data_IF_934599146275
#
_entry.id   IF_934599146275
#
_cell.length_a   1.000
_cell.length_b   1.000
_cell.length_c   1.000
_cell.angle_alpha   90.00
_cell.angle_beta   90.00
_cell.angle_gamma   90.00
#
_symmetry.space_group_name_H-M   'P 1'
#
loop_
_entity.id
_entity.type
_entity.pdbx_description
1 polymer ?
#
# COMPACT_ATOMS: atom_id res chain seq x y z
N UNK A 1 30.94 8.17 9.22
CA UNK A 1 29.36 7.36 8.87
C UNK A 1 28.95 6.71 10.02
N UNK A 2 28.03 7.13 10.60
CA UNK A 2 27.34 6.18 11.48
C UNK A 2 26.04 5.09 10.98
N UNK A 3 25.87 4.35 11.46
CA UNK A 3 24.67 2.99 11.44
C UNK A 3 23.30 3.84 11.08
N UNK A 4 22.55 5.12 11.50
CA UNK A 4 21.89 5.43 10.71
C UNK A 4 21.71 6.15 9.59
N UNK A 5 22.96 6.67 9.29
CA UNK A 5 23.62 7.71 7.40
C UNK A 5 23.58 5.71 6.90
N UNK A 6 24.15 4.73 7.01
CA UNK A 6 24.52 3.99 6.64
C UNK A 6 23.06 3.16 5.95
N UNK A 7 22.11 3.10 7.12
CA UNK A 7 20.85 2.90 6.59
C UNK A 7 20.27 3.16 5.86
N UNK A 8 20.28 4.45 5.74
CA UNK A 8 19.41 5.81 5.04
C UNK A 8 20.06 5.51 3.49
N UNK A 9 21.66 5.61 3.57
CA UNK A 9 22.20 5.20 2.39
C UNK A 9 21.52 4.03 1.51
N UNK A 10 21.44 3.08 2.36
CA UNK A 10 20.71 1.38 1.96
C UNK A 10 19.49 1.97 1.12
N UNK A 11 18.45 2.51 2.10
CA UNK A 11 17.17 2.36 1.38
C UNK A 11 17.26 3.86 0.25
N UNK A 12 17.69 4.09 0.12
CA UNK A 12 17.69 5.19 -0.66
C UNK A 12 18.72 4.54 -1.97
N UNK A 13 19.62 4.21 -2.12
CA UNK A 13 19.85 3.18 -2.76
C UNK A 13 18.79 1.90 -3.79
N UNK A 14 18.05 1.44 -2.92
CA UNK A 14 17.03 0.86 -3.03
C UNK A 14 16.06 1.03 -3.99
N UNK A 15 15.42 2.45 -4.01
CA UNK A 15 14.64 3.13 -4.36
C UNK A 15 14.50 4.93 -4.61
N UNK A 16 15.60 5.13 -4.03
CA UNK A 16 15.46 6.79 -3.85
C UNK A 16 14.46 7.53 -3.38
N UNK A 17 13.65 8.23 -4.10
CA UNK A 17 12.76 9.34 -3.31
C UNK A 17 11.20 8.30 -3.55
N UNK A 18 11.06 7.23 -4.53
CA UNK A 18 10.32 6.39 -4.12
C UNK A 18 9.85 5.07 -3.39
N UNK A 19 10.43 5.45 -2.50
CA UNK A 19 10.25 4.54 -0.99
C UNK A 19 10.20 5.08 0.40
N UNK A 20 8.91 5.33 0.40
CA UNK A 20 8.79 5.97 1.70
C UNK A 20 8.78 5.11 3.05
N UNK A 21 9.43 5.50 3.95
CA UNK A 21 9.63 4.67 5.40
C UNK A 21 9.92 5.24 6.15
N UNK A 22 9.72 4.69 7.45
CA UNK A 22 9.80 5.38 9.23
C UNK A 22 8.55 4.61 9.40
N UNK A 23 8.73 5.40 11.23
CA UNK A 23 7.19 5.63 12.10
C UNK A 23 6.63 5.67 11.98
N UNK A 24 5.10 4.93 11.72
CA UNK A 24 3.85 5.89 11.21
C UNK A 24 3.69 6.20 9.85
N UNK A 25 4.39 5.48 8.90
CA UNK A 25 4.52 5.67 7.64
C UNK A 25 2.81 5.83 6.73
N UNK A 26 1.84 4.60 7.55
CA UNK A 26 1.06 4.62 6.85
C UNK A 26 -0.46 5.60 6.47
N UNK A 27 -0.52 6.62 7.29
CA UNK A 27 -1.30 7.98 7.31
C UNK A 27 -0.98 9.00 6.04
N UNK A 28 0.35 8.61 5.28
CA UNK A 28 0.91 9.29 3.92
C UNK A 28 0.22 8.51 3.05
N UNK A 29 -0.57 7.30 3.05
CA UNK A 29 -0.64 6.64 1.95
C UNK A 29 -1.53 7.15 0.85
N UNK A 30 -2.50 8.35 1.34
CA UNK A 30 -3.40 8.87 0.60
C UNK A 30 -2.60 9.89 -0.49
N UNK A 31 -1.66 10.74 0.32
CA UNK A 31 -1.00 11.41 -0.02
C UNK A 31 -0.05 10.99 -1.61
N UNK A 32 0.55 9.96 -1.13
CA UNK A 32 1.28 8.83 -2.49
C UNK A 32 0.20 8.45 -3.40
N UNK A 33 -1.12 8.40 -3.11
CA UNK A 33 -1.93 7.81 -3.92
C UNK A 33 -2.89 8.89 -4.71
N UNK A 34 -2.70 10.17 -4.15
CA UNK A 34 -2.97 11.28 -4.59
C UNK A 34 -2.38 11.72 -6.16
N UNK A 35 -1.23 11.32 -5.82
CA UNK A 35 -0.09 12.01 -6.63
C UNK A 35 -0.39 11.09 -8.37
N UNK A 36 -1.04 9.71 -7.70
CA UNK A 36 -1.08 8.97 -8.94
C UNK A 36 -2.77 8.86 -10.00
N UNK A 37 -3.79 9.36 -9.19
CA UNK A 37 -5.20 9.32 -9.59
C UNK A 37 -6.14 9.63 -8.22
N UNK A 38 -7.82 10.01 -8.48
CA UNK A 38 -8.31 9.81 -7.47
C UNK A 38 -8.98 8.83 -7.18
N UNK A 39 -8.18 7.50 -7.64
CA UNK A 39 -9.50 6.43 -7.71
C UNK A 39 -8.58 4.72 -7.28
N UNK A 40 -8.83 4.52 -6.57
CA UNK A 40 -7.83 3.73 -6.10
C UNK A 40 -8.85 2.04 -5.56
N UNK A 41 -8.05 0.81 -6.26
CA UNK A 41 -8.73 -0.67 -5.62
C UNK A 41 -7.49 -1.04 -4.49
N UNK A 42 -8.65 -1.28 -3.12
CA UNK A 42 -6.93 -1.77 -2.03
C UNK A 42 -7.52 -3.28 -2.15
N UNK A 43 -6.69 -3.96 -2.30
CA UNK A 43 -6.33 -5.42 -2.62
C UNK A 43 -5.16 -5.56 -1.40
N UNK A 44 -5.82 -6.77 -0.72
CA UNK A 44 -5.42 -7.03 0.96
C UNK A 44 -5.50 -8.40 1.76
N UNK A 45 -4.53 -9.32 1.90
CA UNK A 45 -4.63 -9.98 3.02
C UNK A 45 -5.23 -10.52 4.29
N UNK A 46 -6.24 -10.74 4.36
CA UNK A 46 -7.28 -10.78 6.29
C UNK A 46 -6.15 -11.74 6.55
N UNK A 47 -5.46 -10.76 8.05
CA UNK A 47 -4.79 -11.84 8.88
C UNK A 47 -4.92 -11.49 10.00
N UNK A 48 -4.71 -11.98 11.72
CA UNK A 48 -4.63 -11.40 12.47
C UNK A 48 -3.76 -10.29 12.94
N UNK A 49 -4.64 -9.11 13.20
CA UNK A 49 -4.24 -7.69 13.24
C UNK A 49 -3.60 -7.11 11.84
N UNK A 50 -4.45 -7.26 10.61
CA UNK A 50 -4.34 -6.57 9.34
C UNK A 50 -5.89 -5.57 9.74
N UNK A 51 -6.22 -5.66 10.57
CA UNK A 51 -7.30 -4.55 10.84
C UNK A 51 -7.07 -3.61 10.93
N UNK A 52 -6.02 -3.23 11.86
CA UNK A 52 -5.38 -1.76 12.57
C UNK A 52 -4.51 -0.69 11.08
N UNK A 53 -3.35 -1.75 10.93
CA UNK A 53 -3.12 -1.19 9.39
C UNK A 53 -4.13 -0.76 8.68
N UNK A 54 -5.22 -1.35 8.01
CA UNK A 54 -6.07 -0.98 7.03
C UNK A 54 -7.03 -0.39 7.29
N UNK A 55 -7.44 -0.13 8.58
CA UNK A 55 -8.08 1.13 9.00
C UNK A 55 -7.26 2.32 8.56
N UNK A 56 -5.87 2.63 9.08
CA UNK A 56 -5.59 3.75 9.06
C UNK A 56 -5.08 4.06 7.78
N UNK A 57 -4.91 2.96 6.39
CA UNK A 57 -5.05 3.18 4.85
C UNK A 57 -6.09 3.64 4.65
N UNK A 58 -7.13 2.81 5.24
CA UNK A 58 -8.26 3.64 4.45
C UNK A 58 -8.58 5.11 4.87
N UNK A 59 -8.14 5.59 6.08
CA UNK A 59 -8.54 6.68 6.95
C UNK A 59 -7.66 8.16 5.68
N UNK A 60 -6.38 7.64 5.57
CA UNK A 60 -5.26 8.22 4.94
C UNK A 60 -6.15 8.39 3.53
N UNK A 61 -6.36 7.43 2.52
CA UNK A 61 -7.44 7.73 1.45
C UNK A 61 -8.52 8.23 1.30
N UNK A 62 -8.73 8.42 2.39
CA UNK A 62 -10.16 9.07 2.56
C UNK A 62 -10.28 10.76 2.87
N UNK A 63 -9.32 11.15 3.66
CA UNK A 63 -8.49 12.26 4.05
C UNK A 63 -8.15 12.75 3.01
N UNK A 64 -6.89 12.28 1.94
CA UNK A 64 -6.81 12.54 0.62
C UNK A 64 -7.73 12.86 -0.86
N UNK A 65 -9.32 12.69 0.07
CA UNK A 65 -10.42 13.02 -1.07
C UNK A 65 -10.21 11.40 -1.97
N UNK A 66 -9.69 10.56 -2.06
CA UNK A 66 -9.48 9.08 -2.98
C UNK A 66 -10.49 8.29 -2.92
N UNK A 67 -11.37 7.69 -3.97
CA UNK A 67 -12.32 6.91 -3.81
C UNK A 67 -11.90 5.66 -4.31
N UNK A 68 -12.13 4.97 -2.71
CA UNK A 68 -11.80 3.24 -3.08
C UNK A 68 -13.14 2.38 -3.71
N UNK A 69 -12.92 2.43 -4.90
CA UNK A 69 -13.72 1.49 -5.51
C UNK A 69 -14.10 0.49 -5.46
N UNK A 70 -13.17 -0.38 -4.96
CA UNK A 70 -13.29 -1.79 -4.04
C UNK A 70 -12.26 -2.17 -3.41
N UNK A 71 -12.86 -3.17 -2.50
CA UNK A 71 -11.75 -3.62 -1.39
C UNK A 71 -11.82 -5.25 -2.12
N UNK A 72 -10.74 -5.79 -1.96
CA UNK A 72 -10.47 -7.35 -2.69
C UNK A 72 -9.99 -8.10 -1.94
N UNK A 73 -10.22 -9.41 -1.17
CA UNK A 73 -8.62 -10.55 -1.24
C UNK A 73 -7.64 -10.23 -1.68
N UNK A 74 -6.40 -10.64 -1.85
CA UNK A 74 -5.04 -10.28 -2.33
C UNK A 74 -4.93 -12.00 -2.95
N UNK A 75 -3.68 -12.82 -3.62
CA UNK A 75 -3.47 -13.63 -3.92
C UNK A 75 -3.24 -14.20 -3.08
N UNK A 76 -2.94 -15.47 -3.24
CA UNK A 76 -2.91 -16.56 -1.95
C UNK A 76 -1.00 -16.93 -2.17
N UNK A 77 -0.35 -17.38 -1.32
CA UNK A 77 1.13 -17.93 -1.33
C UNK A 77 1.36 -18.31 -2.99
N UNK A 78 2.41 -17.59 -3.28
CA UNK A 78 3.07 -17.86 -4.98
C UNK A 78 2.00 -17.32 -5.75
N UNK A 79 0.85 -16.60 -5.77
CA UNK A 79 -0.11 -15.91 -6.60
C UNK A 79 -0.26 -16.62 -7.61
N UNK A 80 -1.11 -17.71 -7.76
CA UNK A 80 -1.67 -18.58 -8.75
C UNK A 80 -2.48 -17.49 -9.54
N UNK A 81 -2.91 -17.90 -10.62
CA UNK A 81 -2.72 -17.54 -12.30
C UNK A 81 -4.78 -17.28 -11.94
N UNK A 82 -5.00 -18.14 -11.41
CA UNK A 82 -6.85 -17.97 -10.62
C UNK A 82 -6.59 -17.23 -9.96
N UNK A 83 -5.63 -16.59 -8.73
CA UNK A 83 -6.21 -15.17 -8.12
C UNK A 83 -5.73 -13.97 -8.87
N UNK A 84 -4.75 -14.07 -9.99
CA UNK A 84 -4.69 -12.47 -10.74
C UNK A 84 -6.22 -12.48 -11.22
N UNK A 85 -6.56 -13.92 -11.81
CA UNK A 85 -8.12 -14.23 -12.72
C UNK A 85 -9.31 -13.07 -11.84
N UNK A 86 -9.46 -13.63 -10.84
CA UNK A 86 -10.13 -13.30 -9.58
C UNK A 86 -10.13 -11.46 -9.45
N UNK A 87 -9.09 -11.48 -9.07
CA UNK A 87 -8.49 -9.44 -8.78
C UNK A 87 -9.36 -9.21 -9.79
N UNK A 88 -8.62 -9.71 -11.17
CA UNK A 88 -8.71 -8.69 -12.32
C UNK A 88 -10.23 -8.55 -12.98
N UNK A 89 -11.31 -9.72 -12.46
CA UNK A 89 -12.80 -9.40 -12.90
C UNK A 89 -13.36 -8.65 -11.74
N UNK A 90 -12.65 -8.14 -10.59
CA UNK A 90 -13.15 -7.87 -9.66
C UNK A 90 -12.96 -5.72 -9.72
N UNK A 91 -12.31 -5.95 -10.51
CA UNK A 91 -11.61 -4.79 -11.57
C UNK A 91 -12.67 -4.00 -12.39
N UNK A 92 -12.95 -4.75 -12.91
CA UNK A 92 -14.23 -4.51 -13.91
C UNK A 92 -15.38 -3.91 -13.87
#
# INVERSE_FOLDING_TARGET
MTLIDRARALLYTFKGDSYTYGAGVLPRTGEIVAAVGSRAAVVRDPFPGSAAPLRTIRQSLAEAGITTCIEVDGARPNAPREDLVRITEALR
#
